data_IF_270947872492
#
_entry.id   IF_270947872492
#
_cell.length_a   1.000
_cell.length_b   1.000
_cell.length_c   1.000
_cell.angle_alpha   90.00
_cell.angle_beta   90.00
_cell.angle_gamma   90.00
#
_symmetry.space_group_name_H-M   'P 1'
#
loop_
_entity.id
_entity.type
_entity.pdbx_description
1 polymer ?
#
# COMPACT_ATOMS: atom_id res chain seq x y z
N UNK A 1 48.15 4.55 31.63
CA UNK A 1 47.29 4.10 32.87
C UNK A 1 45.97 4.90 32.76
N UNK A 2 44.94 4.03 32.80
CA UNK A 2 43.68 4.17 33.49
C UNK A 2 42.70 5.48 33.54
N UNK A 3 41.87 6.07 32.61
CA UNK A 3 40.53 5.46 31.92
C UNK A 3 40.21 6.03 33.45
N UNK A 4 39.28 6.87 33.73
CA UNK A 4 38.12 7.28 34.02
C UNK A 4 36.74 7.74 33.13
N UNK A 5 35.81 7.24 32.90
CA UNK A 5 34.74 7.65 32.26
C UNK A 5 33.37 8.40 33.16
N UNK A 6 32.80 9.45 32.89
CA UNK A 6 31.91 10.09 32.88
C UNK A 6 30.56 8.94 32.81
N UNK A 7 29.49 8.69 33.22
CA UNK A 7 28.03 7.58 33.46
C UNK A 7 27.05 7.91 32.36
N UNK A 8 26.81 6.64 31.64
CA UNK A 8 25.53 7.01 30.88
C UNK A 8 23.58 7.02 31.73
N UNK A 9 23.13 7.71 31.65
CA UNK A 9 21.92 7.52 31.89
C UNK A 9 20.96 7.23 30.91
N UNK A 10 20.60 5.52 31.10
CA UNK A 10 19.77 5.41 30.17
C UNK A 10 17.50 6.05 30.28
N UNK A 11 17.60 6.88 29.70
CA UNK A 11 16.20 7.68 29.83
C UNK A 11 15.14 6.88 28.08
N UNK A 12 14.69 6.04 28.60
CA UNK A 12 13.58 5.12 27.58
C UNK A 12 12.70 6.71 27.60
N UNK A 13 12.59 7.14 26.12
CA UNK A 13 11.34 8.21 26.07
C UNK A 13 10.64 6.63 25.41
N UNK A 14 9.08 6.87 26.02
CA UNK A 14 7.74 6.37 25.63
C UNK A 14 7.31 7.45 24.61
N UNK A 15 6.99 6.63 23.11
CA UNK A 15 6.45 7.69 22.19
C UNK A 15 4.45 7.16 22.58
N UNK A 16 4.51 7.84 23.33
CA UNK A 16 2.46 8.00 23.34
C UNK A 16 2.17 8.43 22.04
N UNK A 17 1.55 7.74 21.18
CA UNK A 17 0.60 8.33 20.00
C UNK A 17 -0.58 8.19 20.04
N UNK A 18 -1.07 9.66 21.34
CA UNK A 18 -2.57 10.15 20.73
C UNK A 18 -2.82 11.58 20.61
N UNK A 19 -3.79 11.65 19.70
CA UNK A 19 -4.74 12.41 19.62
C UNK A 19 -4.08 13.21 18.72
N UNK A 20 -4.50 12.95 17.10
CA UNK A 20 -5.76 14.01 16.45
C UNK A 20 -6.23 13.51 15.66
N UNK A 21 -7.61 13.36 16.06
CA UNK A 21 -8.73 12.94 15.21
C UNK A 21 -9.83 13.99 15.83
N UNK A 22 -9.72 15.29 15.44
CA UNK A 22 -11.61 15.78 15.42
C UNK A 22 -12.51 15.21 15.12
N UNK A 23 -13.66 15.23 15.88
CA UNK A 23 -14.85 15.06 16.33
C UNK A 23 -15.85 14.85 14.70
N UNK A 24 -16.82 13.59 15.40
CA UNK A 24 -18.10 13.95 15.33
C UNK A 24 -18.76 13.20 16.83
N UNK A 25 -19.42 14.29 17.19
CA UNK A 25 -19.91 13.69 18.81
C UNK A 25 -20.74 12.70 18.66
N UNK A 26 -21.11 12.17 19.75
CA UNK A 26 -22.17 10.68 19.77
C UNK A 26 -23.77 10.89 20.16
N UNK A 27 -24.70 10.58 19.49
CA UNK A 27 -25.85 10.78 20.33
C UNK A 27 -26.20 9.60 21.34
N UNK A 28 -26.52 10.01 22.17
CA UNK A 28 -26.80 8.90 23.13
C UNK A 28 -27.78 8.51 23.50
N UNK A 29 -28.55 8.10 24.02
CA UNK A 29 -29.51 7.68 24.81
C UNK A 29 -29.88 6.27 25.46
N UNK A 30 -29.05 6.41 26.23
CA UNK A 30 -29.53 5.22 27.22
C UNK A 30 -31.17 5.52 27.98
N UNK A 31 -31.56 4.53 28.53
CA UNK A 31 -31.34 4.14 29.85
C UNK A 31 -32.66 2.94 30.28
N UNK A 32 -32.38 1.89 30.96
CA UNK A 32 -32.71 0.84 31.40
C UNK A 32 -34.28 1.03 32.25
N UNK A 33 -34.78 0.32 32.13
CA UNK A 33 -35.83 -0.32 33.43
C UNK A 33 -36.55 0.56 34.34
N UNK A 34 -37.91 0.52 34.67
CA UNK A 34 -38.55 -0.08 35.55
C UNK A 34 -40.12 -0.78 35.57
N UNK A 35 -40.34 -1.58 36.30
CA UNK A 35 -41.53 -2.35 36.20
C UNK A 35 -42.78 -1.20 37.39
N UNK A 36 -43.83 -1.93 37.45
CA UNK A 36 -44.98 -1.31 37.55
C UNK A 36 -45.86 -1.03 38.55
N UNK A 37 -46.74 -0.31 38.69
CA UNK A 37 -48.29 -0.30 39.55
C UNK A 37 -49.62 -0.16 39.13
N UNK A 38 -50.52 -1.17 39.45
CA UNK A 38 -51.64 -0.58 39.66
C UNK A 38 -52.41 0.17 40.05
N UNK A 39 -53.50 0.43 39.35
CA UNK A 39 -55.30 0.47 39.52
C UNK A 39 -56.07 2.08 39.47
N UNK A 40 -57.05 1.73 39.18
CA UNK A 40 -58.63 2.82 39.44
C UNK A 40 -58.55 3.71 38.34
N UNK A 41 -60.22 3.71 37.83
CA UNK A 41 -61.59 4.20 37.91
C UNK A 41 -61.82 5.90 37.23
N UNK A 42 -62.80 5.40 36.32
CA UNK A 42 -64.00 5.87 36.28
C UNK A 42 -64.44 7.42 35.52
N UNK A 43 -65.31 7.36 34.77
CA UNK A 43 -66.67 8.31 34.39
C UNK A 43 -66.26 9.15 33.20
N UNK A 44 -66.76 8.67 32.27
CA UNK A 44 -67.68 9.56 30.97
C UNK A 44 -67.63 10.90 30.68
N UNK A 45 -67.77 11.58 29.86
CA UNK A 45 -69.06 12.05 28.91
C UNK A 45 -68.58 12.38 27.79
N UNK A 46 -69.27 12.16 26.70
CA UNK A 46 -69.90 12.35 25.02
C UNK A 46 -69.16 12.88 24.28
N UNK A 47 -69.15 12.29 22.98
CA UNK A 47 -69.67 12.48 21.82
C UNK A 47 -69.36 13.61 21.18
N UNK A 48 -68.67 14.19 20.15
CA UNK A 48 -69.11 14.57 18.59
C UNK A 48 -68.70 13.46 17.39
N UNK A 49 -69.61 12.64 16.79
CA UNK A 49 -69.49 11.79 15.80
C UNK A 49 -69.17 12.40 14.46
N UNK A 50 -67.76 12.15 14.01
CA UNK A 50 -68.00 12.09 12.77
C UNK A 50 -67.40 11.05 12.06
N UNK A 51 -68.38 10.00 10.77
CA UNK A 51 -68.24 9.29 10.27
C UNK A 51 -67.67 9.53 8.87
N UNK A 52 -66.59 8.48 8.72
CA UNK A 52 -66.52 7.20 7.60
C UNK A 52 -64.96 7.22 7.57
N UNK A 53 -64.62 5.72 6.97
CA UNK A 53 -65.59 4.91 7.18
C UNK A 53 -64.12 3.84 7.63
N UNK A 54 -64.56 2.65 7.76
CA UNK A 54 -63.86 1.11 7.82
C UNK A 54 -62.84 0.76 6.98
N UNK A 55 -61.72 0.24 7.64
CA UNK A 55 -60.90 -0.67 7.13
C UNK A 55 -60.24 -1.20 8.22
N UNK A 56 -60.69 -2.02 8.78
CA UNK A 56 -60.38 -3.10 9.98
C UNK A 56 -59.83 -4.38 8.15
N UNK A 57 -58.46 -4.22 8.22
CA UNK A 57 -57.78 -5.06 7.29
C UNK A 57 -56.82 -5.77 8.66
N UNK A 58 -56.98 -6.69 9.07
CA UNK A 58 -56.80 -7.89 9.65
C UNK A 58 -55.58 -8.09 8.25
N UNK A 59 -54.14 -8.00 8.41
CA UNK A 59 -52.89 -7.92 7.34
C UNK A 59 -53.15 -9.45 7.78
N UNK A 60 -53.27 -10.43 7.24
CA UNK A 60 -53.05 -11.69 7.02
C UNK A 60 -51.66 -11.59 6.00
N UNK A 61 -50.93 -11.74 6.89
CA UNK A 61 -49.18 -11.94 6.60
C UNK A 61 -48.47 -13.06 6.04
N UNK A 62 -48.96 -13.69 5.23
CA UNK A 62 -48.43 -15.40 4.54
C UNK A 62 -47.06 -14.96 4.47
N UNK A 63 -46.41 -14.74 5.58
CA UNK A 63 -44.94 -14.75 5.30
C UNK A 63 -44.60 -16.20 4.35
N UNK A 64 -43.87 -16.02 2.94
CA UNK A 64 -43.85 -17.62 2.51
C UNK A 64 -42.87 -18.45 3.29
N UNK A 65 -43.24 -20.12 2.93
CA UNK A 65 -42.34 -20.13 3.91
C UNK A 65 -40.86 -20.83 3.77
N UNK A 66 -40.54 -19.88 2.85
CA UNK A 66 -38.73 -19.80 2.54
C UNK A 66 -38.44 -18.30 3.65
N UNK A 67 -39.24 -17.54 3.79
CA UNK A 67 -38.95 -16.21 4.20
C UNK A 67 -38.51 -16.59 5.99
N UNK A 68 -39.58 -17.25 6.51
CA UNK A 68 -39.79 -18.04 7.67
C UNK A 68 -38.39 -18.65 8.04
N UNK A 69 -38.05 -19.77 7.03
CA UNK A 69 -37.19 -20.36 7.21
C UNK A 69 -35.84 -19.68 6.94
N UNK A 70 -35.36 -18.90 6.73
CA UNK A 70 -34.26 -17.64 6.26
C UNK A 70 -34.67 -17.02 8.02
N UNK A 71 -35.39 -16.55 8.26
CA UNK A 71 -35.71 -15.76 9.58
C UNK A 71 -34.83 -16.67 10.69
N UNK A 72 -35.41 -18.40 10.44
CA UNK A 72 -35.12 -18.88 11.58
C UNK A 72 -33.47 -19.23 11.98
N UNK A 73 -33.04 -19.40 10.46
CA UNK A 73 -31.83 -19.26 10.45
C UNK A 73 -30.95 -18.53 11.01
N UNK A 74 -31.39 -17.25 10.55
CA UNK A 74 -29.93 -15.97 11.21
C UNK A 74 -30.57 -16.11 12.60
N UNK A 75 -31.49 -16.30 13.23
CA UNK A 75 -32.17 -16.15 14.45
C UNK A 75 -31.50 -17.33 14.88
N UNK A 76 -30.95 -18.45 14.65
CA UNK A 76 -30.09 -19.65 15.37
C UNK A 76 -28.80 -18.79 15.83
N UNK A 77 -28.07 -18.30 14.13
CA UNK A 77 -26.60 -17.58 14.10
C UNK A 77 -26.78 -17.24 14.69
N UNK A 78 -27.43 -15.70 15.01
CA UNK A 78 -27.64 -14.81 15.96
C UNK A 78 -27.75 -15.03 17.77
N UNK A 79 -27.91 -16.17 18.29
CA UNK A 79 -28.49 -16.66 19.38
C UNK A 79 -26.58 -17.75 19.45
N UNK A 80 -26.19 -18.37 18.53
CA UNK A 80 -24.88 -19.20 19.04
C UNK A 80 -25.51 -20.82 18.70
N UNK A 81 -26.46 -21.14 18.45
CA UNK A 81 -27.05 -22.27 18.82
C UNK A 81 -26.23 -23.38 17.30
N UNK A 82 -25.19 -23.68 17.76
CA UNK A 82 -24.59 -24.51 16.46
C UNK A 82 -25.30 -25.44 16.40
N UNK A 83 -26.49 -26.26 16.87
CA UNK A 83 -26.98 -27.39 16.95
C UNK A 83 -28.29 -27.14 15.58
N UNK A 84 -29.30 -26.05 15.64
CA UNK A 84 -30.15 -26.21 15.18
C UNK A 84 -29.49 -25.51 13.66
N UNK A 85 -28.17 -24.15 13.64
CA UNK A 85 -27.74 -24.02 12.51
C UNK A 85 -27.21 -25.11 11.76
N UNK A 86 -26.46 -26.25 12.39
CA UNK A 86 -26.18 -27.28 11.20
C UNK A 86 -27.38 -28.14 10.69
N UNK A 87 -28.44 -28.47 11.84
CA UNK A 87 -29.63 -28.98 11.45
C UNK A 87 -30.21 -28.13 10.13
N UNK A 88 -30.62 -27.21 9.75
CA UNK A 88 -31.34 -26.30 9.23
C UNK A 88 -30.39 -26.09 7.96
N UNK A 89 -28.96 -26.01 8.05
CA UNK A 89 -28.11 -26.73 6.94
C UNK A 89 -27.76 -27.52 5.97
N UNK A 90 -28.16 -28.84 6.84
CA UNK A 90 -28.01 -30.04 6.36
C UNK A 90 -29.61 -30.49 5.82
N UNK A 91 -30.82 -29.76 6.11
CA UNK A 91 -32.10 -29.63 5.01
C UNK A 91 -32.16 -28.77 3.79
N UNK A 92 -31.53 -27.38 3.86
CA UNK A 92 -31.37 -26.65 3.38
C UNK A 92 -29.71 -25.64 3.05
N UNK A 93 -29.28 -26.36 2.23
CA UNK A 93 -27.97 -25.73 1.91
C UNK A 93 -27.96 -24.67 1.53
N UNK A 94 -29.40 -24.19 0.75
CA UNK A 94 -29.41 -22.77 0.35
C UNK A 94 -29.75 -21.55 1.29
N UNK A 95 -29.83 -21.84 2.19
CA UNK A 95 -29.86 -20.97 3.23
C UNK A 95 -28.35 -20.09 3.57
N UNK A 96 -27.36 -20.46 3.25
CA UNK A 96 -26.31 -20.23 3.73
C UNK A 96 -25.40 -18.88 3.60
N UNK A 97 -25.99 -18.29 2.55
CA UNK A 97 -25.73 -17.13 2.29
C UNK A 97 -27.24 -16.00 1.65
N UNK A 98 -28.20 -16.64 2.34
CA UNK A 98 -29.56 -15.50 2.60
C UNK A 98 -29.05 -14.78 3.38
N UNK A 99 -29.73 -13.45 3.19
CA UNK A 99 -29.80 -12.30 3.76
C UNK A 99 -31.08 -12.09 4.86
N UNK A 100 -31.14 -11.63 5.69
CA UNK A 100 -31.94 -10.67 6.37
C UNK A 100 -32.46 -9.33 5.86
N UNK A 101 -32.77 -8.63 7.24
CA UNK A 101 -32.90 -7.34 6.91
C UNK A 101 -31.68 -6.58 7.49
N UNK A 102 -31.43 -5.37 6.27
CA UNK A 102 -30.53 -4.79 5.86
C UNK A 102 -28.81 -5.19 5.46
N UNK A 103 -29.65 -6.45 4.85
CA UNK A 103 -28.27 -7.08 4.11
C UNK A 103 -27.64 -8.35 5.00
N UNK A 104 -28.19 -8.06 6.04
CA UNK A 104 -26.90 -9.08 7.35
C UNK A 104 -27.31 -10.95 7.06
N UNK A 105 -25.98 -11.12 7.03
CA UNK A 105 -25.70 -12.80 6.87
C UNK A 105 -25.89 -13.22 8.14
N UNK A 106 -26.02 -14.88 8.12
CA UNK A 106 -25.80 -15.64 9.24
C UNK A 106 -24.39 -15.58 9.96
N UNK A 107 -23.18 -15.44 9.08
CA UNK A 107 -21.66 -15.34 9.32
C UNK A 107 -21.61 -13.59 9.91
N UNK A 108 -22.18 -12.80 9.62
CA UNK A 108 -22.50 -11.30 10.46
C UNK A 108 -22.98 -11.53 11.97
N UNK A 109 -23.81 -12.08 11.47
CA UNK A 109 -24.89 -12.08 13.02
C UNK A 109 -23.81 -12.89 14.09
N UNK A 110 -23.71 -14.21 13.73
CA UNK A 110 -22.22 -14.74 14.29
C UNK A 110 -21.18 -14.16 14.35
N UNK A 111 -20.45 -13.51 13.69
CA UNK A 111 -19.46 -12.43 14.05
C UNK A 111 -19.66 -11.49 15.33
N UNK A 112 -21.02 -10.76 14.96
CA UNK A 112 -21.58 -9.41 15.75
C UNK A 112 -21.22 -10.01 17.08
N UNK A 113 -21.79 -11.22 17.85
CA UNK A 113 -22.56 -11.79 19.21
C UNK A 113 -20.88 -12.50 19.33
N UNK A 114 -19.90 -13.13 19.05
CA UNK A 114 -18.58 -13.69 19.10
C UNK A 114 -18.63 -15.05 19.08
N UNK A 115 -19.51 -15.77 17.92
CA UNK A 115 -20.17 -17.10 18.35
C UNK A 115 -19.29 -17.70 17.40
N UNK A 116 -18.02 -18.40 17.99
CA UNK A 116 -16.73 -18.43 17.30
C UNK A 116 -17.18 -20.18 16.76
N UNK A 117 -17.66 -21.01 17.65
CA UNK A 117 -18.19 -22.33 16.86
C UNK A 117 -19.54 -22.56 15.71
N UNK A 118 -20.09 -21.07 15.70
CA UNK A 118 -21.19 -21.00 14.97
C UNK A 118 -20.34 -20.29 13.66
N UNK A 119 -19.44 -19.59 13.48
CA UNK A 119 -18.71 -19.08 12.09
C UNK A 119 -17.90 -20.15 11.80
N UNK A 120 -17.06 -21.04 12.35
CA UNK A 120 -16.27 -21.85 11.98
C UNK A 120 -16.84 -23.26 11.31
N UNK A 121 -18.12 -23.05 11.63
CA UNK A 121 -19.00 -24.09 11.26
C UNK A 121 -19.95 -23.63 9.64
N UNK A 122 -20.31 -22.23 9.63
CA UNK A 122 -20.51 -21.51 8.56
C UNK A 122 -19.22 -21.25 7.30
N UNK A 123 -18.13 -21.51 7.74
CA UNK A 123 -17.04 -21.62 6.86
C UNK A 123 -16.87 -22.63 6.29
N UNK A 124 -16.95 -23.73 7.31
CA UNK A 124 -16.45 -25.13 6.73
C UNK A 124 -17.76 -25.59 5.76
N UNK A 125 -18.98 -25.04 5.92
CA UNK A 125 -20.04 -25.44 4.71
C UNK A 125 -20.27 -24.40 3.34
N UNK A 126 -18.84 -23.57 3.57
CA UNK A 126 -18.62 -22.65 2.35
C UNK A 126 -19.70 -21.65 2.00
N UNK A 127 -19.46 -20.97 3.15
CA UNK A 127 -20.88 -19.27 3.62
C UNK A 127 -19.50 -18.52 2.66
N UNK A 128 -20.21 -17.69 2.04
CA UNK A 128 -19.55 -15.93 1.23
C UNK A 128 -18.85 -15.57 2.61
N UNK A 129 -17.38 -15.46 2.98
CA UNK A 129 -17.07 -14.11 3.88
C UNK A 129 -17.28 -12.88 3.66
N UNK A 130 -17.16 -12.70 2.41
CA UNK A 130 -16.94 -11.41 1.46
C UNK A 130 -18.20 -10.50 1.53
N UNK A 131 -19.53 -11.14 2.02
CA UNK A 131 -20.50 -10.79 1.60
C UNK A 131 -20.20 -9.47 2.18
N UNK A 132 -21.46 -8.42 1.85
CA UNK A 132 -20.99 -6.91 2.34
C UNK A 132 -23.22 -6.54 3.30
N UNK A 133 -23.09 -6.22 4.06
CA UNK A 133 -24.53 -5.77 5.27
C UNK A 133 -24.62 -4.29 4.07
N UNK A 134 -25.62 -3.38 4.39
CA UNK A 134 -26.20 -2.51 3.89
C UNK A 134 -25.63 -0.96 4.31
N UNK A 135 -24.86 -1.21 5.47
CA UNK A 135 -23.55 -0.41 5.88
C UNK A 135 -22.26 -0.71 5.08
N UNK A 136 -22.22 -1.20 4.24
CA UNK A 136 -20.83 -1.88 3.56
C UNK A 136 -19.75 -2.33 4.62
N UNK A 137 -19.85 -3.00 6.22
CA UNK A 137 -19.57 -4.15 6.50
C UNK A 137 -19.36 -5.25 6.06
N UNK A 138 -18.05 -6.21 5.83
CA UNK A 138 -18.04 -7.73 6.07
C UNK A 138 -18.31 -8.22 7.50
N UNK A 139 -18.28 -9.47 7.46
CA UNK A 139 -18.42 -10.13 9.01
C UNK A 139 -17.18 -9.72 9.87
N UNK A 140 -16.13 -10.12 8.90
CA UNK A 140 -14.81 -9.45 9.54
C UNK A 140 -14.73 -7.77 10.35
N UNK A 141 -14.81 -7.14 9.22
CA UNK A 141 -15.33 -5.58 10.04
C UNK A 141 -16.08 -5.49 11.25
N UNK A 142 -17.46 -5.78 11.45
CA UNK A 142 -17.69 -6.56 12.30
C UNK A 142 -17.38 -7.23 13.49
N UNK A 143 -16.75 -8.67 13.48
CA UNK A 143 -16.39 -8.96 14.30
C UNK A 143 -14.86 -8.14 15.29
N UNK A 144 -14.01 -7.46 14.23
CA UNK A 144 -13.09 -6.18 14.75
C UNK A 144 -13.97 -5.15 15.57
N UNK A 145 -14.92 -4.48 14.78
CA UNK A 145 -15.76 -3.42 15.52
C UNK A 145 -16.32 -3.94 17.01
N UNK A 146 -16.64 -5.39 17.08
CA UNK A 146 -17.18 -5.62 18.61
C UNK A 146 -16.19 -6.28 18.79
N UNK A 147 -14.95 -6.24 18.83
CA UNK A 147 -13.63 -6.50 19.95
C UNK A 147 -13.32 -8.03 19.77
N UNK A 148 -14.51 -8.77 18.95
CA UNK A 148 -14.05 -10.41 19.16
C UNK A 148 -12.85 -10.83 18.33
N UNK A 149 -11.96 -10.72 19.11
CA UNK A 149 -10.26 -10.96 18.10
C UNK A 149 -10.35 -12.26 17.79
N UNK A 150 -10.87 -13.19 18.48
CA UNK A 150 -10.99 -14.66 17.92
C UNK A 150 -11.39 -14.69 16.83
N UNK A 151 -13.02 -14.48 16.86
CA UNK A 151 -13.24 -14.38 15.57
C UNK A 151 -12.64 -13.35 14.23
N UNK A 152 -12.29 -12.40 14.86
CA UNK A 152 -11.63 -11.67 13.61
C UNK A 152 -10.21 -12.65 13.09
N UNK A 153 -10.02 -13.15 14.24
CA UNK A 153 -8.08 -13.91 13.60
C UNK A 153 -8.95 -15.26 12.64
N UNK A 154 -10.05 -15.41 13.04
CA UNK A 154 -10.50 -16.92 12.23
C UNK A 154 -10.88 -16.84 10.97
N UNK A 155 -11.70 -15.01 10.52
CA UNK A 155 -11.70 -15.02 9.76
C UNK A 155 -10.81 -13.91 8.71
N UNK A 156 -9.92 -13.66 9.17
CA UNK A 156 -8.44 -13.30 8.76
C UNK A 156 -7.53 -14.10 7.80
N UNK A 157 -7.98 -15.49 8.16
CA UNK A 157 -7.16 -16.72 7.61
C UNK A 157 -7.51 -16.65 6.33
N UNK A 158 -6.59 -16.83 5.54
CA UNK A 158 -7.26 -16.67 3.93
C UNK A 158 -7.36 -18.49 3.32
N UNK A 159 -6.69 -19.09 3.99
CA UNK A 159 -5.44 -20.39 3.46
C UNK A 159 -6.66 -21.63 2.83
N UNK A 160 -7.88 -21.57 3.15
CA UNK A 160 -9.01 -22.99 2.95
C UNK A 160 -9.65 -22.56 2.01
N UNK A 161 -9.16 -22.34 0.82
CA UNK A 161 -9.82 -23.16 -0.50
C UNK A 161 -11.09 -22.32 -0.87
N UNK A 162 -11.90 -21.40 -0.50
CA UNK A 162 -12.64 -20.50 -0.67
C UNK A 162 -12.34 -19.69 -2.45
N UNK A 163 -12.89 -20.22 -3.61
CA UNK A 163 -12.43 -19.92 -5.00
C UNK A 163 -13.52 -18.42 -4.66
N UNK A 164 -13.31 -17.53 -4.98
CA UNK A 164 -14.20 -16.43 -4.85
C UNK A 164 -15.00 -17.25 -6.26
N UNK A 165 -16.28 -16.57 -6.35
CA UNK A 165 -17.25 -16.79 -7.45
C UNK A 165 -17.48 -15.37 -7.70
N UNK A 166 -16.45 -14.79 -8.19
CA UNK A 166 -16.68 -12.97 -8.59
C UNK A 166 -15.95 -13.55 -10.16
N UNK A 167 -16.30 -13.53 -10.76
CA UNK A 167 -16.29 -13.49 -12.53
C UNK A 167 -15.02 -12.69 -12.86
N UNK A 168 -13.62 -12.40 -12.89
CA UNK A 168 -12.70 -11.66 -13.77
C UNK A 168 -11.86 -11.01 -12.34
N UNK A 169 -11.15 -11.39 -11.38
CA UNK A 169 -9.97 -10.58 -11.39
C UNK A 169 -8.97 -11.92 -11.17
N UNK A 170 -8.40 -12.37 -12.07
CA UNK A 170 -6.84 -12.78 -12.01
C UNK A 170 -5.86 -12.33 -11.17
N UNK A 171 -5.94 -12.77 -9.95
CA UNK A 171 -5.01 -12.36 -8.56
C UNK A 171 -3.79 -12.66 -9.00
N UNK A 172 -3.15 -11.98 -10.26
CA UNK A 172 -1.90 -11.21 -9.98
C UNK A 172 -1.73 -10.57 -8.75
N UNK A 173 -0.87 -10.67 -7.72
CA UNK A 173 -1.14 -9.19 -7.04
C UNK A 173 -1.45 -8.08 -7.53
N UNK A 174 -2.94 -7.13 -7.10
CA UNK A 174 -2.46 -5.91 -6.96
C UNK A 174 -1.45 -4.73 -6.36
N UNK A 175 -0.33 -5.44 -6.76
CA UNK A 175 0.95 -4.36 -6.83
C UNK A 175 0.36 -3.20 -7.75
N UNK A 176 0.14 -1.48 -7.25
CA UNK A 176 0.38 -0.97 -7.74
C UNK A 176 1.38 -0.48 -8.92
N UNK A 177 0.95 -0.27 -9.96
CA UNK A 177 2.04 -0.26 -11.19
C UNK A 177 2.83 1.04 -11.03
N UNK A 178 3.02 2.08 -10.17
CA UNK A 178 4.27 2.58 -9.58
C UNK A 178 5.15 1.80 -8.03
N UNK A 179 4.18 0.74 -7.66
CA UNK A 179 5.06 0.06 -6.80
C UNK A 179 5.85 -0.81 -7.06
N UNK A 180 5.78 -1.77 -8.61
CA UNK A 180 6.50 -2.53 -9.23
C UNK A 180 8.28 -1.71 -9.50
N UNK A 181 8.97 -1.35 -8.59
CA UNK A 181 9.83 -0.97 -8.19
C UNK A 181 11.15 -2.19 -8.22
N UNK A 182 12.06 -2.13 -9.26
CA UNK A 182 13.00 -3.52 -9.31
C UNK A 182 13.73 -3.20 -8.15
N UNK A 183 14.18 -1.85 -7.86
CA UNK A 183 14.93 -1.62 -6.73
C UNK A 183 14.05 -1.50 -5.65
N UNK A 184 14.83 -1.62 -4.73
CA UNK A 184 14.78 -1.14 -3.66
C UNK A 184 15.24 0.16 -2.86
N UNK A 185 14.56 1.25 -2.60
CA UNK A 185 15.24 3.21 -2.68
C UNK A 185 15.80 3.07 -1.41
N UNK A 186 15.77 2.07 -0.72
CA UNK A 186 16.80 2.07 0.57
C UNK A 186 16.79 3.66 1.01
N UNK A 187 15.65 4.66 1.01
CA UNK A 187 15.75 6.10 1.57
C UNK A 187 16.38 6.60 2.96
N UNK A 188 16.90 5.54 3.94
CA UNK A 188 17.25 5.71 5.57
C UNK A 188 18.70 5.59 5.07
N UNK A 189 19.06 5.32 3.72
CA UNK A 189 20.51 5.09 3.78
C UNK A 189 21.19 6.06 2.82
N UNK A 190 20.44 7.06 2.68
CA UNK A 190 20.96 8.41 2.01
C UNK A 190 22.09 9.28 2.68
N UNK A 191 21.20 9.37 3.65
CA UNK A 191 22.32 9.95 4.72
C UNK A 191 24.05 9.58 5.34
N UNK A 192 23.55 8.05 5.15
CA UNK A 192 24.75 7.54 5.70
C UNK A 192 26.03 7.44 4.33
N UNK A 193 27.11 9.09 4.76
CA UNK A 193 27.75 9.00 3.51
C UNK A 193 28.63 7.37 3.64
N UNK A 194 29.45 6.95 4.64
CA UNK A 194 30.63 5.87 4.86
C UNK A 194 29.84 4.90 3.95
N UNK A 195 28.36 4.65 4.57
CA UNK A 195 27.72 3.29 3.25
C UNK A 195 28.00 3.55 1.93
N UNK A 196 27.91 4.74 1.41
CA UNK A 196 27.69 5.45 -0.15
C UNK A 196 29.14 5.12 -0.82
N UNK A 197 29.93 5.54 0.54
CA UNK A 197 31.21 5.47 -0.42
C UNK A 197 31.79 4.52 -0.93
N UNK A 198 31.76 3.08 0.55
CA UNK A 198 32.02 1.70 0.23
C UNK A 198 31.02 0.97 -0.80
N UNK A 199 29.71 1.35 -0.92
CA UNK A 199 28.95 1.02 -1.96
C UNK A 199 29.32 1.32 -3.26
N UNK A 200 30.19 2.68 -3.49
CA UNK A 200 30.58 3.13 -4.39
C UNK A 200 31.81 2.78 -5.29
N UNK A 201 32.74 2.01 -4.60
CA UNK A 201 33.76 1.21 -4.56
C UNK A 201 33.73 -0.12 -4.88
N UNK A 202 32.17 -1.07 -4.41
CA UNK A 202 31.99 -2.85 -4.79
C UNK A 202 32.11 -2.86 -6.09
N UNK A 203 32.34 -4.09 -6.46
CA UNK A 203 32.74 -4.30 -7.48
C UNK A 203 31.36 -4.96 -8.32
N UNK A 204 30.16 -4.67 -7.49
CA UNK A 204 28.85 -5.49 -8.03
C UNK A 204 28.24 -3.84 -8.38
N UNK A 205 28.59 -2.98 -8.18
CA UNK A 205 27.65 -1.88 -8.08
C UNK A 205 27.15 -0.97 -9.48
N UNK A 206 26.15 -1.10 -9.82
CA UNK A 206 25.70 -0.39 -11.23
C UNK A 206 25.06 1.06 -11.15
N UNK A 207 26.17 1.35 -12.31
CA UNK A 207 25.82 3.11 -12.97
C UNK A 207 25.75 2.64 -14.04
N UNK A 208 24.45 3.74 -14.03
CA UNK A 208 23.74 4.04 -15.69
C UNK A 208 24.40 5.97 -15.96
N UNK A 209 24.68 5.93 -17.08
CA UNK A 209 25.00 7.41 -17.33
C UNK A 209 23.93 8.01 -18.31
N UNK A 210 23.98 9.25 -18.12
CA UNK A 210 23.12 10.40 -18.30
C UNK A 210 23.74 11.08 -19.22
N UNK A 211 23.24 11.75 -20.36
CA UNK A 211 24.15 12.52 -21.47
C UNK A 211 22.81 13.48 -21.60
N UNK A 212 22.64 15.18 -21.07
CA UNK A 212 21.69 15.87 -21.54
C UNK A 212 20.50 15.32 -20.85
N UNK A 213 20.06 14.41 -20.27
CA UNK A 213 18.54 13.74 -19.22
C UNK A 213 18.68 12.38 -19.94
N UNK A 214 19.34 11.92 -21.25
CA UNK A 214 19.12 11.14 -21.84
C UNK A 214 19.80 9.92 -21.69
N UNK A 215 19.09 8.78 -21.23
CA UNK A 215 19.60 7.48 -20.94
C UNK A 215 21.12 7.16 -21.86
N UNK A 216 21.50 6.19 -21.50
CA UNK A 216 22.87 5.52 -22.90
C UNK A 216 22.03 4.33 -22.78
N UNK A 217 21.75 3.72 -23.70
CA UNK A 217 21.09 2.35 -24.38
C UNK A 217 21.87 1.58 -25.51
N UNK A 218 21.35 0.44 -25.34
CA UNK A 218 21.99 -0.47 -26.51
C UNK A 218 20.53 -1.01 -27.27
N UNK A 219 20.76 -0.74 -28.27
CA UNK A 219 19.29 -1.10 -29.29
C UNK A 219 20.07 -2.53 -29.90
N UNK A 220 19.37 -3.57 -29.87
CA UNK A 220 19.57 -4.43 -30.77
C UNK A 220 19.31 -4.50 -32.35
N UNK A 221 20.27 -4.88 -32.74
CA UNK A 221 20.71 -4.75 -34.53
C UNK A 221 20.18 -5.24 -35.65
N UNK A 222 18.81 -5.99 -35.04
CA UNK A 222 17.75 -6.10 -36.06
C UNK A 222 15.94 -5.55 -36.83
N UNK A 223 16.08 -5.41 -37.35
CA UNK A 223 14.80 -4.04 -37.54
C UNK A 223 13.93 -4.95 -37.92
N UNK A 224 13.51 -6.15 -37.47
CA UNK A 224 12.22 -6.97 -38.67
C UNK A 224 11.72 -7.07 -37.36
N UNK A 225 11.88 -6.89 -35.72
CA UNK A 225 10.78 -7.34 -34.87
C UNK A 225 11.11 -5.91 -33.72
N UNK A 226 9.88 -5.49 -33.24
CA UNK A 226 10.47 -4.11 -32.42
C UNK A 226 10.94 -4.39 -31.49
N UNK A 227 12.60 -3.93 -31.38
CA UNK A 227 13.44 -4.60 -30.90
C UNK A 227 13.53 -3.73 -28.87
N UNK A 228 13.36 -4.08 -28.08
CA UNK A 228 13.42 -3.07 -27.18
C UNK A 228 14.61 -2.57 -26.66
N UNK A 229 14.78 -1.18 -26.52
CA UNK A 229 15.88 -0.98 -25.73
C UNK A 229 16.57 -1.24 -24.14
N UNK A 230 17.81 -1.55 -24.54
CA UNK A 230 18.27 -2.09 -22.53
C UNK A 230 19.19 -1.07 -22.35
N UNK A 231 19.06 -0.70 -20.92
CA UNK A 231 20.01 0.18 -20.78
C UNK A 231 21.27 -0.12 -20.36
N UNK A 232 22.72 0.61 -21.08
CA UNK A 232 23.95 -0.03 -21.05
C UNK A 232 24.33 0.82 -19.03
N UNK A 233 24.61 -0.77 -18.52
CA UNK A 233 25.29 -0.90 -17.26
C UNK A 233 26.56 -0.86 -17.07
N UNK A 234 27.67 -0.07 -16.38
CA UNK A 234 28.58 0.86 -16.09
C UNK A 234 29.44 -0.25 -14.48
N UNK A 235 30.27 -0.61 -14.50
CA UNK A 235 30.55 -1.01 -13.26
C UNK A 235 31.84 0.26 -12.98
N UNK A 236 32.27 0.26 -11.93
CA UNK A 236 32.86 1.32 -11.03
C UNK A 236 34.36 1.34 -11.66
N UNK A 237 34.89 0.77 -12.35
CA UNK A 237 36.08 1.05 -13.26
C UNK A 237 35.99 1.89 -14.43
N UNK A 238 34.66 1.80 -14.89
CA UNK A 238 34.54 2.65 -16.46
C UNK A 238 34.06 3.96 -15.83
N UNK A 239 33.86 4.01 -14.91
CA UNK A 239 32.91 5.55 -14.29
C UNK A 239 34.02 6.29 -13.45
N UNK A 240 34.99 5.99 -12.51
CA UNK A 240 35.72 6.33 -11.67
C UNK A 240 35.94 7.67 -11.89
N UNK A 241 36.48 7.46 -13.23
CA UNK A 241 37.48 9.29 -14.16
C UNK A 241 36.14 10.08 -13.81
N UNK A 242 34.98 9.61 -14.23
CA UNK A 242 33.83 10.48 -14.22
C UNK A 242 33.69 11.18 -12.80
N UNK A 243 33.62 10.51 -12.07
CA UNK A 243 33.34 10.78 -10.96
C UNK A 243 34.15 11.96 -9.94
N UNK A 244 35.32 11.81 -10.15
CA UNK A 244 36.68 12.72 -9.76
C UNK A 244 36.13 13.98 -10.66
N UNK A 245 35.25 14.25 -11.92
CA UNK A 245 35.17 16.07 -12.08
C UNK A 245 33.72 16.32 -11.66
N UNK A 246 34.46 17.58 -11.20
CA UNK A 246 33.50 19.06 -10.31
C UNK A 246 32.27 18.95 -10.91
N UNK A 247 31.57 18.66 -12.01
CA UNK A 247 30.23 18.76 -13.05
C UNK A 247 29.45 17.69 -12.57
N UNK A 248 29.69 16.31 -12.38
CA UNK A 248 29.39 14.78 -12.26
C UNK A 248 28.66 15.28 -11.43
N UNK A 249 27.05 14.93 -11.70
CA UNK A 249 26.08 14.37 -10.49
C UNK A 249 26.01 13.16 -10.37
N UNK A 250 25.71 12.88 -9.23
CA UNK A 250 25.62 11.29 -8.46
C UNK A 250 24.65 11.33 -7.93
N UNK A 251 23.46 10.49 -7.97
CA UNK A 251 22.48 10.22 -7.45
C UNK A 251 22.06 8.88 -7.31
N UNK A 252 22.11 8.14 -5.87
CA UNK A 252 21.38 6.59 -5.62
C UNK A 252 20.06 6.35 -6.18
N UNK A 253 19.91 5.40 -6.66
CA UNK A 253 18.74 4.74 -6.90
C UNK A 253 18.25 3.73 -6.04
N UNK A 254 18.37 3.16 -5.94
CA UNK A 254 18.63 2.15 -4.66
C UNK A 254 19.48 0.60 -4.68
N UNK A 255 18.75 -0.49 -4.53
CA UNK A 255 19.75 -1.92 -4.17
C UNK A 255 18.72 -2.18 -4.83
N UNK A 256 19.17 -3.63 -5.90
CA UNK A 256 18.17 -4.79 -6.38
C UNK A 256 17.66 -5.52 -5.51
N UNK A 257 16.01 -5.52 -5.93
CA UNK A 257 15.48 -6.41 -4.58
C UNK A 257 15.90 -7.83 -5.01
N UNK A 258 15.95 -8.59 -3.99
CA UNK A 258 15.91 -10.00 -4.14
C UNK A 258 14.71 -10.77 -4.09
N UNK A 259 14.75 -11.45 -5.48
CA UNK A 259 13.90 -11.92 -5.82
C UNK A 259 13.05 -13.13 -4.81
N UNK A 260 12.81 -13.17 -3.18
CA UNK A 260 12.28 -14.13 -2.59
C UNK A 260 12.12 -15.56 -3.56
N UNK A 261 12.17 -16.74 -3.55
CA UNK A 261 12.39 -17.82 -4.52
C UNK A 261 10.37 -18.03 -3.92
N UNK A 262 9.66 -17.89 -4.74
CA UNK A 262 8.31 -18.32 -4.15
C UNK A 262 8.07 -20.21 -3.75
N UNK A 263 7.63 -19.85 -3.11
CA UNK A 263 7.44 -21.08 -2.10
C UNK A 263 7.22 -22.68 -2.93
N UNK A 264 8.69 -22.99 -3.33
CA UNK A 264 8.70 -24.41 -3.63
C UNK A 264 10.14 -25.27 -3.29
N UNK A 265 10.62 -25.83 -2.49
CA UNK A 265 11.43 -26.39 -1.96
C UNK A 265 12.57 -25.96 -1.46
N UNK A 266 13.20 -26.61 -0.09
CA UNK A 266 14.29 -26.39 1.02
C UNK A 266 15.20 -27.40 0.39
N UNK A 267 16.51 -26.03 0.10
CA UNK A 267 17.44 -27.15 -0.21
C UNK A 267 18.54 -25.93 0.55
N UNK A 268 19.06 -26.33 1.34
CA UNK A 268 20.02 -25.92 2.48
C UNK A 268 21.28 -25.56 1.01
N UNK A 269 21.63 -24.31 1.18
CA UNK A 269 22.86 -23.90 0.81
C UNK A 269 22.97 -22.48 1.69
N UNK A 270 24.38 -22.52 2.45
CA UNK A 270 24.64 -21.48 2.91
C UNK A 270 25.21 -20.26 2.00
N UNK A 271 24.48 -19.40 1.89
CA UNK A 271 24.54 -18.49 1.23
C UNK A 271 25.11 -17.10 2.00
N UNK A 272 26.81 -16.61 2.13
CA UNK A 272 27.27 -15.64 2.62
C UNK A 272 26.49 -14.70 2.26
N UNK A 273 26.15 -13.51 3.37
CA UNK A 273 25.13 -12.46 2.94
C UNK A 273 25.94 -11.70 2.40
N UNK A 274 25.92 -11.65 0.84
CA UNK A 274 26.31 -10.97 0.20
C UNK A 274 25.33 -9.85 -0.33
N UNK A 275 25.06 -8.53 0.08
CA UNK A 275 24.08 -7.70 -0.07
C UNK A 275 23.88 -7.05 -0.97
N UNK A 276 22.75 -6.91 -1.67
CA UNK A 276 22.45 -6.93 -3.31
C UNK A 276 22.92 -5.63 -3.56
N UNK A 277 23.08 -5.60 -4.69
CA UNK A 277 24.20 -4.84 -6.03
C UNK A 277 23.20 -3.43 -5.70
N UNK A 278 24.14 -2.26 -5.81
CA UNK A 278 23.68 -0.79 -5.73
C UNK A 278 23.74 -0.50 -6.63
N UNK A 279 22.69 0.63 -7.15
CA UNK A 279 22.69 0.92 -8.15
C UNK A 279 22.41 2.70 -7.93
N UNK A 280 23.50 3.33 -9.25
CA UNK A 280 23.88 4.84 -9.07
C UNK A 280 23.34 5.41 -10.39
N UNK A 281 22.90 6.60 -10.74
CA UNK A 281 22.83 7.45 -11.70
C UNK A 281 23.79 8.97 -12.20
N UNK A 282 24.59 8.57 -12.59
CA UNK A 282 25.67 9.35 -12.99
C UNK A 282 25.39 10.63 -14.29
N UNK A 283 25.03 11.62 -13.85
CA UNK A 283 24.03 12.42 -14.89
C UNK A 283 25.80 13.63 -15.58
N UNK A 284 25.62 13.42 -16.30
CA UNK A 284 26.94 14.90 -17.29
C UNK A 284 26.30 15.60 -18.28
N UNK A 285 27.01 16.11 -18.53
CA UNK A 285 26.91 17.39 -19.64
C UNK A 285 27.81 17.34 -20.69
N UNK A 286 28.86 16.43 -20.57
CA UNK A 286 29.81 16.19 -21.48
C UNK A 286 29.28 15.86 -23.05
N UNK A 287 30.06 15.96 -23.93
CA UNK A 287 29.84 15.39 -25.19
C UNK A 287 29.93 14.04 -25.09
N UNK A 288 28.48 13.36 -25.86
CA UNK A 288 27.84 12.11 -26.30
C UNK A 288 29.02 10.93 -26.65
N UNK A 289 29.35 11.73 -27.91
CA UNK A 289 30.77 11.34 -28.47
C UNK A 289 31.60 10.43 -27.67
N UNK A 290 32.06 11.36 -26.23
CA UNK A 290 33.28 10.62 -25.39
C UNK A 290 32.52 9.55 -24.48
N UNK A 291 31.71 9.77 -24.01
CA UNK A 291 31.07 8.86 -23.00
C UNK A 291 30.83 7.17 -23.80
N UNK A 292 30.32 7.86 -25.34
CA UNK A 292 30.34 6.44 -25.98
C UNK A 292 31.62 5.74 -26.34
N UNK A 293 32.59 5.82 -26.56
CA UNK A 293 33.97 5.52 -26.59
C UNK A 293 33.95 4.71 -25.03
N UNK A 294 33.47 5.05 -23.75
CA UNK A 294 33.23 4.30 -23.14
C UNK A 294 32.67 2.96 -23.16
N UNK A 295 31.91 2.87 -24.11
CA UNK A 295 31.14 1.94 -24.07
C UNK A 295 31.87 0.83 -24.73
N UNK A 296 31.60 -0.63 -24.45
CA UNK A 296 32.54 -1.79 -24.98
C UNK A 296 31.91 -2.35 -26.32
N UNK A 297 30.01 -1.93 -26.41
CA UNK A 297 29.36 -2.37 -26.96
C UNK A 297 28.76 -1.98 -28.33
N UNK A 298 29.09 -2.47 -29.33
CA UNK A 298 29.33 -1.50 -30.90
C UNK A 298 28.01 -0.62 -30.90
N UNK A 299 27.11 -0.96 -30.13
CA UNK A 299 25.15 -0.27 -30.74
C UNK A 299 25.13 0.58 -29.75
N UNK A 300 25.70 0.98 -28.59
CA UNK A 300 25.39 2.16 -27.38
C UNK A 300 24.99 3.53 -28.49
N UNK A 301 24.25 4.06 -28.35
CA UNK A 301 23.22 5.60 -28.27
C UNK A 301 22.85 5.89 -26.95
N UNK A 302 22.87 7.55 -27.48
CA UNK A 302 21.89 8.00 -26.59
C UNK A 302 20.48 8.62 -27.48
N UNK A 303 19.64 8.00 -26.81
CA UNK A 303 18.20 8.00 -27.30
C UNK A 303 17.88 9.92 -27.92
N UNK A 304 18.00 9.80 -29.01
CA UNK A 304 17.93 11.26 -29.71
C UNK A 304 16.19 12.26 -29.71
N UNK A 305 15.58 11.35 -29.63
CA UNK A 305 13.69 11.44 -28.98
C UNK A 305 13.21 11.37 -27.56
N UNK A 306 13.50 11.51 -26.53
CA UNK A 306 13.35 11.65 -24.97
C UNK A 306 12.52 11.07 -24.58
N UNK A 307 10.77 11.77 -25.61
CA UNK A 307 9.61 11.23 -25.31
C UNK A 307 9.25 9.79 -25.21
N UNK A 308 9.73 9.25 -27.18
CA UNK A 308 9.10 8.96 -27.79
C UNK A 308 9.91 7.31 -27.59
N UNK A 309 11.08 7.52 -27.52
CA UNK A 309 12.40 6.43 -27.62
C UNK A 309 12.65 5.88 -26.24
N UNK A 310 12.15 6.58 -25.03
CA UNK A 310 12.19 6.14 -23.94
C UNK A 310 10.56 5.20 -23.65
N UNK A 311 9.66 4.91 -24.44
CA UNK A 311 8.81 4.43 -24.10
C UNK A 311 9.25 2.37 -24.94
N UNK A 312 10.34 2.63 -26.01
CA UNK A 312 10.83 1.23 -26.31
C UNK A 312 11.62 0.69 -24.88
N UNK A 313 12.06 1.06 -23.53
CA UNK A 313 12.54 0.31 -22.58
C UNK A 313 11.63 -0.64 -21.94
N UNK A 314 12.04 -1.45 -21.63
CA UNK A 314 10.86 -2.88 -21.03
C UNK A 314 10.32 -2.10 -19.62
N UNK A 315 9.43 -2.17 -18.56
CA UNK A 315 8.77 -1.54 -17.36
C UNK A 315 9.26 -0.62 -16.62
N UNK A 316 10.27 -2.61 -16.51
CA UNK A 316 11.24 -2.27 -15.25
C UNK A 316 12.31 -1.78 -15.72
N UNK A 317 13.23 -1.04 -16.51
CA UNK A 317 14.09 0.02 -16.94
C UNK A 317 13.13 0.89 -17.04
N UNK A 318 12.33 1.35 -17.73
CA UNK A 318 11.31 2.60 -17.36
C UNK A 318 11.23 3.28 -16.09
N UNK A 319 10.93 2.74 -15.21
CA UNK A 319 10.73 2.97 -14.32
C UNK A 319 12.07 3.72 -13.39
N UNK A 320 13.18 2.38 -13.20
CA UNK A 320 14.32 3.20 -12.83
C UNK A 320 14.58 4.53 -13.72
N UNK A 321 14.65 4.70 -14.98
CA UNK A 321 15.53 5.48 -15.80
C UNK A 321 13.91 6.56 -15.23
N UNK A 322 12.89 6.15 -14.97
CA UNK A 322 11.90 8.03 -14.66
C UNK A 322 12.36 8.22 -13.47
N UNK A 323 13.10 7.58 -12.70
CA UNK A 323 13.48 8.33 -11.08
C UNK A 323 14.72 8.86 -11.35
N UNK A 324 15.77 8.10 -12.32
CA UNK A 324 17.07 9.04 -12.16
C UNK A 324 16.62 10.32 -13.30
N UNK A 325 15.93 10.14 -14.02
CA UNK A 325 16.37 10.95 -14.91
C UNK A 325 15.36 12.87 -14.22
N UNK A 326 14.39 12.18 -13.24
CA UNK A 326 13.68 13.03 -12.68
C UNK A 326 14.80 13.84 -11.87
N UNK A 327 15.10 13.46 -10.30
CA UNK A 327 16.08 13.56 -9.84
C UNK A 327 17.60 14.42 -10.95
N UNK A 328 18.06 14.00 -11.98
CA UNK A 328 18.86 14.83 -12.44
C UNK A 328 18.67 16.41 -13.35
N UNK A 329 16.91 15.98 -13.39
CA UNK A 329 16.22 17.30 -14.37
C UNK A 329 16.05 18.02 -13.37
N UNK A 330 15.89 17.78 -12.18
CA UNK A 330 15.70 18.69 -10.63
C UNK A 330 17.15 19.44 -10.69
N UNK A 331 18.32 18.89 -10.71
CA UNK A 331 19.13 19.01 -10.29
C UNK A 331 19.65 19.97 -11.71
N UNK A 332 19.34 19.61 -13.14
CA UNK A 332 19.81 20.64 -13.87
C UNK A 332 18.92 22.04 -13.55
N UNK A 333 17.61 21.73 -13.19
CA UNK A 333 16.62 23.26 -13.27
C UNK A 333 17.13 23.93 -12.19
N UNK A 334 17.55 23.51 -10.65
CA UNK A 334 17.21 23.91 -9.42
C UNK A 334 18.84 24.16 -8.60
N UNK A 335 19.42 24.51 -9.42
CA UNK A 335 20.81 24.90 -8.74
C UNK A 335 21.43 25.59 -8.00
N UNK A 336 20.19 26.76 -7.85
CA UNK A 336 20.50 27.60 -7.02
C UNK A 336 19.48 27.70 -5.83
N UNK A 337 19.33 28.51 -4.45
CA UNK A 337 18.31 28.23 -3.32
C UNK A 337 16.99 29.28 -3.82
N UNK A 338 15.77 28.67 -3.84
CA UNK A 338 14.85 29.09 -4.43
C UNK A 338 14.04 30.49 -3.24
N UNK A 339 14.67 30.06 -2.42
CA UNK A 339 14.41 31.65 -0.66
C UNK A 339 15.54 32.78 -0.87
N UNK A 340 16.76 32.50 -1.45
CA UNK A 340 17.51 33.29 -0.78
C UNK A 340 18.63 33.70 -2.30
N UNK A 341 18.30 32.91 -3.30
CA UNK A 341 19.45 32.98 -4.85
C UNK A 341 20.64 32.54 -4.79
N UNK A 342 21.23 32.23 -3.75
CA UNK A 342 22.25 31.79 -2.97
C UNK A 342 22.73 30.30 -3.61
N UNK A 343 24.20 29.56 -3.78
CA UNK A 343 24.59 28.07 -4.50
C UNK A 343 23.91 27.39 -3.43
N UNK A 344 23.85 26.12 -3.93
CA UNK A 344 23.31 25.31 -3.15
C UNK A 344 24.30 23.80 -3.45
N UNK A 345 24.66 23.08 -2.27
CA UNK A 345 25.66 22.00 -2.42
C UNK A 345 24.30 20.45 -2.44
N UNK A 346 24.89 19.65 -2.89
CA UNK A 346 24.51 18.00 -2.95
C UNK A 346 24.29 17.60 -1.53
N UNK A 347 23.39 17.43 -0.96
CA UNK A 347 23.29 16.25 0.26
C UNK A 347 22.11 15.11 -0.04
N UNK A 348 22.01 13.92 1.06
CA UNK A 348 21.31 13.12 0.65
C UNK A 348 20.97 11.73 -0.55
N UNK A 349 22.52 11.54 -0.98
CA UNK A 349 22.78 10.98 -2.43
C UNK A 349 22.50 11.37 -3.35
N UNK A 350 22.14 12.61 -3.82
CA UNK A 350 21.65 13.49 -5.00
C UNK A 350 19.89 13.76 -4.67
N UNK A 351 19.24 13.24 -3.11
CA UNK A 351 17.93 13.88 -3.02
C UNK A 351 18.02 14.57 -2.78
N UNK A 352 18.92 15.75 -1.75
CA UNK A 352 18.70 16.88 -1.55
C UNK A 352 19.51 17.89 -1.99
N UNK A 353 19.07 19.34 -1.63
CA UNK A 353 19.83 20.42 -2.40
C UNK A 353 19.70 21.26 -0.73
N UNK A 354 21.01 21.46 -0.18
CA UNK A 354 21.18 22.68 1.05
C UNK A 354 21.75 23.57 0.76
N UNK A 355 21.43 24.93 0.89
CA UNK A 355 21.87 26.42 0.83
C UNK A 355 23.39 26.26 1.25
N UNK A 356 24.23 27.06 0.77
CA UNK A 356 25.46 27.56 1.49
C UNK A 356 25.31 28.52 2.05
N UNK A 357 24.08 29.41 2.02
CA UNK A 357 24.46 30.80 3.01
C UNK A 357 24.10 30.38 4.23
N UNK A 358 24.24 29.82 5.45
CA UNK A 358 24.00 29.72 6.83
C UNK A 358 22.73 30.30 7.19
N UNK A 359 23.08 32.15 6.97
CA UNK A 359 21.43 32.21 7.09
C UNK A 359 20.54 32.19 7.02
N UNK A 360 20.36 31.53 5.83
CA UNK A 360 19.17 31.30 4.83
C UNK A 360 17.85 30.22 5.98
N UNK A 361 16.79 31.11 5.36
CA UNK A 361 14.96 30.33 6.29
C UNK A 361 15.09 29.04 5.72
N UNK A 362 15.96 28.63 4.48
CA UNK A 362 15.36 27.34 4.34
C UNK A 362 16.26 26.66 5.21
N UNK A 363 17.11 26.96 5.69
CA UNK A 363 18.07 25.91 7.18
C UNK A 363 17.02 25.62 8.08
N UNK A 364 15.90 26.41 8.42
CA UNK A 364 15.59 26.75 9.31
C UNK A 364 14.41 25.52 9.50
N UNK A 365 14.25 24.18 10.18
CA UNK A 365 13.23 23.22 9.99
C UNK A 365 13.17 22.75 8.19
N UNK A 366 12.08 22.05 8.05
CA UNK A 366 12.04 20.74 6.65
C UNK A 366 10.99 21.69 5.93
N UNK A 367 11.32 22.29 4.56
CA UNK A 367 11.17 22.83 3.24
C UNK A 367 11.04 22.24 1.89
N UNK A 368 10.29 22.00 1.20
CA UNK A 368 10.49 21.43 -0.22
C UNK A 368 11.26 21.68 -0.80
N UNK A 369 11.79 23.33 -1.02
CA UNK A 369 12.39 23.68 -1.53
C UNK A 369 13.88 23.12 -1.77
N UNK A 370 14.25 22.10 -0.59
CA UNK A 370 15.56 21.20 -0.38
C UNK A 370 15.12 19.84 -1.37
N UNK A 371 13.99 19.96 -1.82
CA UNK A 371 13.70 18.02 -2.50
C UNK A 371 13.60 18.39 -3.88
N UNK A 372 13.46 17.07 -4.60
CA UNK A 372 12.93 16.80 -5.83
C UNK A 372 11.46 17.13 -5.91
N UNK A 373 10.87 17.71 -6.94
CA UNK A 373 9.38 18.04 -7.10
C UNK A 373 8.92 16.82 -7.90
N UNK A 374 7.88 16.82 -7.79
CA UNK A 374 6.93 15.62 -8.56
C UNK A 374 5.66 16.65 -8.79
N UNK A 375 5.51 16.52 -10.03
CA UNK A 375 4.60 17.64 -10.90
C UNK A 375 3.30 16.50 -11.02
N UNK A 376 2.27 16.34 -10.40
CA UNK A 376 0.99 15.90 -10.99
C UNK A 376 -0.11 16.27 -11.72
N UNK A 377 -0.15 15.70 -12.90
CA UNK A 377 -0.42 16.04 -13.96
C UNK A 377 -1.46 14.39 -14.17
N UNK A 378 -2.90 15.41 -13.93
CA UNK A 378 -3.91 14.07 -14.03
C UNK A 378 -4.45 14.17 -15.46
N UNK A 379 -3.93 12.90 -16.16
CA UNK A 379 -4.48 13.05 -17.59
C UNK A 379 -5.61 12.85 -18.18
N UNK A 380 -6.39 13.94 -18.33
CA UNK A 380 -7.91 14.14 -18.52
C UNK A 380 -7.89 13.05 -20.30
N UNK A 381 -8.37 12.17 -20.52
CA UNK A 381 -8.74 11.34 -20.88
C UNK A 381 -10.06 12.26 -22.19
#
# INVERSE_FOLDING_TARGET
>A
MSRQRPEVGSEQFKCDSSQVLHQFRPFNNDVTGNRPRDAADLHTRRDRSVKTPQRSRTMNFQVSAQEEAVEKFLDAASRGDLTQVSTLLTHGPSLINQTGNNGWTALMLAARNGHFHVVEALLSNGCDKFSVNGSAQTAYDIAKFWGHKHVSNLLSRTDDGCQRVLPGCDLGQQENYFGRETLDRLSAKRTDKAWLEAKQSDADTVYLIFSKLSPMVTSPQDDSTGGENKLCRFRFEAVQDLLQKPATVLVFLGVERRKKPSSSSPSQTKEGVQEPPAWFAVGRDEDAAELLKRCREKNCSFPKAPNRDLLKLSEEEAGVVAQARSVLAWHSRYSFCPTCGSSTKLEEAGHKRSCLNSACRSLQGVHNTCYPRIETSPLID
#
